data_IF_363184495549
#
_entry.id   IF_363184495549
#
_cell.length_a   1.000
_cell.length_b   1.000
_cell.length_c   1.000
_cell.angle_alpha   90.00
_cell.angle_beta   90.00
_cell.angle_gamma   90.00
#
_symmetry.space_group_name_H-M   'P 1'
#
loop_
_entity.id
_entity.type
_entity.pdbx_description
1 polymer ?
#
# COMPACT_ATOMS: atom_id res chain seq x y z
N UNK A 1 8.93 24.05 21.56
CA UNK A 1 9.45 22.56 21.35
C UNK A 1 8.64 22.44 19.61
N UNK A 2 9.73 21.76 19.21
CA UNK A 2 9.17 20.73 17.05
C UNK A 2 8.37 19.85 17.99
N UNK A 3 7.09 19.44 17.47
CA UNK A 3 6.07 18.42 17.39
C UNK A 3 6.88 17.57 16.69
N UNK A 4 6.99 16.82 17.16
CA UNK A 4 7.55 15.57 17.14
C UNK A 4 6.26 14.66 16.00
N UNK A 5 6.30 14.67 14.68
CA UNK A 5 4.94 14.52 13.66
C UNK A 5 4.66 13.40 14.04
N UNK A 6 4.45 12.33 14.60
CA UNK A 6 4.51 10.90 14.84
C UNK A 6 3.62 10.17 13.91
N UNK A 7 2.38 10.93 13.21
CA UNK A 7 1.85 10.09 12.28
C UNK A 7 1.78 9.94 10.98
N UNK A 8 1.16 9.35 10.55
CA UNK A 8 1.39 8.96 8.86
C UNK A 8 0.15 9.43 7.86
N UNK A 9 1.27 10.17 6.72
CA UNK A 9 -0.23 10.35 5.85
C UNK A 9 -0.88 9.68 4.91
N UNK A 10 -0.42 8.75 5.10
CA UNK A 10 -1.78 7.58 4.35
C UNK A 10 -1.34 6.04 5.49
N UNK A 11 -2.05 5.10 5.03
CA UNK A 11 -1.92 3.66 5.87
C UNK A 11 -2.39 2.56 4.76
N UNK A 12 -1.34 1.80 4.56
CA UNK A 12 -2.38 0.76 3.83
C UNK A 12 -3.75 0.07 4.72
N UNK A 13 -4.88 -0.53 3.81
CA UNK A 13 -5.83 -0.60 4.09
C UNK A 13 -6.65 -1.78 2.84
N UNK A 14 -6.88 -3.21 3.72
CA UNK A 14 -7.30 -4.59 3.13
C UNK A 14 -8.29 -3.65 2.18
N UNK A 15 -8.22 -4.47 0.90
CA UNK A 15 -9.23 -4.21 -0.12
C UNK A 15 -10.65 -4.87 0.16
N UNK A 16 -10.73 -6.23 1.10
CA UNK A 16 -11.63 -6.83 1.65
C UNK A 16 -11.96 -6.31 3.04
N UNK A 17 -11.93 -4.75 3.42
CA UNK A 17 -12.45 -4.30 4.26
C UNK A 17 -13.75 -4.12 4.62
N UNK A 18 -14.76 -3.59 4.10
CA UNK A 18 -15.75 -3.32 3.73
C UNK A 18 -16.88 -5.67 4.50
N UNK A 19 -16.20 -6.36 3.28
CA UNK A 19 -16.38 -7.39 3.55
C UNK A 19 -15.88 -8.64 4.72
N UNK A 20 -15.43 -7.72 5.84
CA UNK A 20 -15.04 -8.17 7.39
C UNK A 20 -16.13 -8.01 8.05
N UNK A 21 -16.10 -9.15 8.91
CA UNK A 21 -17.55 -9.38 9.89
C UNK A 21 -17.61 -8.41 10.96
N UNK A 22 -16.45 -7.30 10.84
CA UNK A 22 -16.23 -6.09 12.08
C UNK A 22 -17.24 -5.22 11.16
N UNK A 23 -16.78 -4.74 10.22
CA UNK A 23 -17.82 -4.02 9.23
C UNK A 23 -19.12 -4.10 8.74
N UNK A 24 -19.21 -5.68 8.13
CA UNK A 24 -20.36 -6.00 7.64
C UNK A 24 -21.55 -5.99 9.36
N UNK A 25 -21.33 -6.27 9.87
CA UNK A 25 -22.04 -5.97 11.45
C UNK A 25 -21.83 -4.72 12.27
N UNK A 26 -21.24 -3.90 11.28
CA UNK A 26 -21.94 -2.45 12.05
C UNK A 26 -22.85 -1.83 10.82
N UNK A 27 -22.81 -2.73 9.64
CA UNK A 27 -23.44 -2.17 8.42
C UNK A 27 -24.63 -2.96 8.51
N UNK A 28 -24.83 -4.01 8.39
CA UNK A 28 -26.31 -4.61 9.53
C UNK A 28 -26.74 -3.92 10.58
N UNK A 29 -25.86 -2.63 11.33
CA UNK A 29 -26.95 -2.29 12.33
C UNK A 29 -26.90 -0.47 11.65
N UNK A 30 -26.23 0.16 11.89
CA UNK A 30 -26.11 1.52 11.34
C UNK A 30 -26.26 1.55 10.18
N UNK A 31 -25.96 0.48 9.14
CA UNK A 31 -25.65 1.14 7.62
C UNK A 31 -24.51 1.57 7.47
N UNK A 32 -24.27 1.98 6.28
CA UNK A 32 -22.72 2.89 5.98
C UNK A 32 -22.53 4.02 6.96
N UNK A 33 -22.92 4.40 7.35
CA UNK A 33 -22.23 4.87 9.09
C UNK A 33 -21.94 4.03 9.94
N UNK A 34 -21.84 2.67 10.00
CA UNK A 34 -20.48 2.04 10.72
C UNK A 34 -19.40 2.06 10.08
N UNK A 35 -19.08 1.83 9.40
CA UNK A 35 -17.85 1.12 8.22
C UNK A 35 -16.91 2.29 7.94
N UNK A 36 -17.91 4.01 7.73
CA UNK A 36 -17.36 4.97 7.65
C UNK A 36 -16.74 5.47 8.63
N UNK A 37 -17.29 5.06 9.85
CA UNK A 37 -17.14 5.80 11.36
C UNK A 37 -15.55 4.79 11.27
N UNK A 38 -15.54 4.06 11.23
CA UNK A 38 -14.35 2.96 11.70
C UNK A 38 -13.51 3.76 10.57
N UNK A 39 -13.33 3.62 9.13
CA UNK A 39 -12.33 4.76 8.37
C UNK A 39 -12.01 6.06 8.87
N UNK A 40 -12.64 6.65 9.87
CA UNK A 40 -12.66 8.13 9.78
C UNK A 40 -11.60 8.12 11.50
N UNK A 41 -12.14 7.04 12.14
CA UNK A 41 -11.37 6.81 13.01
C UNK A 41 -10.19 6.34 12.71
N UNK A 42 -9.81 5.35 12.47
CA UNK A 42 -8.18 5.04 11.81
C UNK A 42 -7.45 5.93 10.99
N UNK A 43 -8.27 7.13 9.85
CA UNK A 43 -7.50 8.02 9.75
C UNK A 43 -7.01 9.39 10.97
N UNK A 44 -8.03 9.51 11.66
CA UNK A 44 -7.84 9.93 12.93
C UNK A 44 -6.51 9.28 14.03
N UNK A 45 -6.68 8.59 13.89
CA UNK A 45 -5.38 7.34 14.83
C UNK A 45 -3.81 7.15 14.12
N UNK A 46 -3.77 7.49 12.77
CA UNK A 46 -2.75 7.36 11.62
C UNK A 46 -2.38 8.34 11.30
N UNK A 47 -3.16 10.06 11.85
CA UNK A 47 -2.77 10.99 11.53
C UNK A 47 -2.14 11.48 13.00
N UNK A 48 -2.12 11.02 13.92
CA UNK A 48 -1.47 11.19 15.56
C UNK A 48 -0.37 10.35 15.69
N UNK A 49 -0.51 9.11 15.33
CA UNK A 49 0.24 7.98 15.98
C UNK A 49 -0.18 6.19 15.34
N UNK A 50 -0.32 6.02 16.59
CA UNK A 50 -0.64 4.62 16.81
C UNK A 50 -1.77 4.02 17.47
N UNK A 51 -2.34 5.25 18.00
CA UNK A 51 -3.65 4.88 19.58
C UNK A 51 -4.31 6.89 19.18
N UNK A 52 -5.15 6.91 20.07
CA UNK A 52 -5.58 8.43 20.37
C UNK A 52 -6.27 7.98 21.81
N UNK A 53 -6.63 9.45 22.55
CA UNK A 53 -7.11 9.31 23.69
C UNK A 53 -8.79 9.37 23.00
N UNK A 54 -9.71 8.62 23.62
CA UNK A 54 -10.77 8.29 23.69
C UNK A 54 -11.45 8.83 24.77
N UNK A 55 -11.54 9.73 25.45
CA UNK A 55 -12.55 10.23 26.54
C UNK A 55 -14.02 10.72 26.23
N UNK A 56 -14.70 10.77 26.69
CA UNK A 56 -16.31 11.37 26.61
C UNK A 56 -16.38 12.73 25.42
N UNK A 57 -15.29 13.45 25.97
CA UNK A 57 -15.57 14.98 25.52
C UNK A 57 -15.10 14.74 23.87
N UNK A 58 -13.13 13.94 23.58
CA UNK A 58 -13.25 13.35 22.37
C UNK A 58 -14.69 12.52 21.46
N UNK A 59 -15.48 11.77 22.03
CA UNK A 59 -16.36 11.03 21.49
C UNK A 59 -17.59 12.22 21.07
N UNK A 60 -18.07 12.89 22.18
CA UNK A 60 -18.84 14.08 21.68
C UNK A 60 -18.39 14.94 20.27
N UNK A 61 -17.09 15.61 20.39
CA UNK A 61 -16.47 16.12 19.31
C UNK A 61 -16.24 15.51 17.65
N UNK A 62 -15.86 14.06 18.30
CA UNK A 62 -16.15 13.28 16.82
C UNK A 62 -17.45 13.04 16.55
N UNK A 63 -18.54 12.70 16.99
CA UNK A 63 -19.63 12.93 16.44
C UNK A 63 -19.74 14.06 15.63
N UNK A 64 -19.85 15.58 16.63
CA UNK A 64 -20.05 16.83 16.06
C UNK A 64 -19.33 16.71 14.37
N UNK A 65 -17.83 16.54 14.50
CA UNK A 65 -16.76 16.11 13.15
C UNK A 65 -17.41 15.18 12.27
N UNK A 66 -18.49 14.47 12.62
CA UNK A 66 -19.32 13.62 11.31
C UNK A 66 -20.36 14.20 10.46
N UNK A 67 -20.83 15.06 11.59
CA UNK A 67 -21.87 16.11 11.47
C UNK A 67 -23.53 15.56 11.83
N UNK A 68 -24.23 16.01 11.53
CA UNK A 68 -25.56 16.26 11.69
C UNK A 68 -26.17 14.24 12.10
N UNK A 69 -25.68 13.43 11.14
CA UNK A 69 -25.99 12.25 11.07
C UNK A 69 -25.21 11.15 12.28
N UNK A 70 -24.69 12.08 12.54
CA UNK A 70 -24.16 10.85 14.45
C UNK A 70 -24.45 11.45 15.49
N UNK A 71 -25.36 10.78 16.48
CA UNK A 71 -25.55 11.49 18.17
C UNK A 71 -23.94 10.84 18.42
N UNK A 72 -23.94 11.57 19.54
CA UNK A 72 -22.70 10.69 20.27
C UNK A 72 -22.79 8.90 20.98
N UNK A 73 -24.47 8.88 21.22
CA UNK A 73 -24.80 7.89 21.81
C UNK A 73 -24.44 6.14 20.34
N UNK A 74 -24.89 6.80 19.14
CA UNK A 74 -24.98 5.87 18.34
C UNK A 74 -22.91 6.00 18.07
N UNK A 75 -22.15 6.59 18.35
CA UNK A 75 -20.50 6.66 18.19
C UNK A 75 -20.68 5.32 19.11
N UNK A 76 -20.58 5.68 20.88
CA UNK A 76 -20.15 5.02 21.42
C UNK A 76 -20.42 3.74 21.68
N UNK A 77 -21.89 3.62 20.88
CA UNK A 77 -22.77 2.46 20.79
C UNK A 77 -21.72 1.54 19.82
N UNK A 78 -21.24 2.42 18.90
CA UNK A 78 -20.64 1.51 17.71
C UNK A 78 -18.95 1.30 18.18
N UNK A 79 -18.34 2.51 18.96
CA UNK A 79 -17.15 1.81 20.22
C UNK A 79 -17.04 0.70 20.72
N UNK A 80 -18.08 0.77 21.23
CA UNK A 80 -18.20 -0.64 22.44
C UNK A 80 -18.38 -1.61 21.42
N UNK A 81 -18.90 -2.09 20.10
CA UNK A 81 -19.16 -2.88 19.54
C UNK A 81 -17.50 -3.24 18.58
N UNK A 82 -16.74 -2.45 18.95
CA UNK A 82 -15.52 -2.25 18.20
C UNK A 82 -14.71 -3.12 19.45
N UNK A 83 -15.11 -2.59 20.69
CA UNK A 83 -13.90 -3.29 21.46
C UNK A 83 -14.50 -4.72 21.95
N UNK A 84 -15.39 -4.74 22.04
CA UNK A 84 -16.42 -6.19 21.80
C UNK A 84 -15.94 -7.31 20.81
N UNK A 85 -15.63 -6.87 19.54
CA UNK A 85 -15.00 -7.51 18.77
C UNK A 85 -13.65 -7.91 18.53
N UNK A 86 -12.88 -6.84 19.44
CA UNK A 86 -11.56 -7.01 19.52
C UNK A 86 -10.57 -6.06 18.39
N UNK A 87 -11.54 -5.38 17.59
CA UNK A 87 -11.04 -4.38 17.17
C UNK A 87 -10.28 -3.39 17.38
N UNK A 88 -10.42 -2.77 18.56
CA UNK A 88 -9.29 -2.56 19.43
C UNK A 88 -9.35 -3.13 20.51
N UNK A 89 -8.13 -2.83 21.14
CA UNK A 89 -7.64 -3.99 22.46
C UNK A 89 -8.53 -2.98 23.97
N UNK A 90 -9.27 -4.03 23.93
CA UNK A 90 -10.28 -3.75 25.65
C UNK A 90 -9.28 -2.99 26.60
N UNK A 91 -7.91 -4.03 27.29
CA UNK A 91 -6.90 -3.41 28.30
C UNK A 91 -6.95 -2.02 28.06
N UNK A 92 -6.21 -1.73 26.46
CA UNK A 92 -5.90 -0.47 26.32
C UNK A 92 -7.05 0.71 26.77
N UNK A 93 -8.54 0.54 26.19
CA UNK A 93 -9.77 0.82 26.50
C UNK A 93 -10.14 1.44 27.87
N UNK A 94 -10.18 -0.12 28.73
CA UNK A 94 -10.43 0.23 29.94
C UNK A 94 -9.54 1.01 30.89
N UNK A 95 -7.94 0.29 30.82
CA UNK A 95 -6.88 1.06 31.61
C UNK A 95 -6.53 2.46 31.06
N UNK A 96 -6.48 2.78 30.16
CA UNK A 96 -6.08 4.17 29.49
C UNK A 96 -6.90 4.90 28.43
N UNK A 97 -8.27 4.33 28.27
CA UNK A 97 -9.00 5.65 27.66
C UNK A 97 -8.68 5.54 26.32
N UNK A 98 -7.79 4.53 25.63
CA UNK A 98 -7.17 5.06 24.00
C UNK A 98 -7.68 3.90 23.11
N UNK A 99 -7.96 4.80 21.94
CA UNK A 99 -8.74 3.37 20.74
C UNK A 99 -6.98 3.03 20.21
N UNK A 100 -6.39 2.09 20.42
CA UNK A 100 -5.43 1.10 19.22
C UNK A 100 -5.84 -0.35 19.50
N UNK A 101 -4.91 -0.64 18.72
CA UNK A 101 -4.72 -2.44 19.06
C UNK A 101 -3.39 -3.25 18.01
N UNK A 102 -3.37 -3.93 17.98
CA UNK A 102 -1.85 -4.84 18.09
C UNK A 102 -1.53 -4.49 16.59
N UNK A 103 -2.89 -4.23 14.92
CA UNK A 103 -2.31 -4.65 13.86
C UNK A 103 -2.27 -3.27 14.04
N UNK A 104 -3.08 -1.79 13.97
CA UNK A 104 -3.21 -0.70 14.17
C UNK A 104 -1.90 -0.56 14.24
N UNK A 105 -0.70 -0.80 15.74
CA UNK A 105 0.27 -0.58 15.33
C UNK A 105 1.22 -1.34 14.96
N UNK A 106 0.97 -2.37 14.41
CA UNK A 106 2.10 -2.73 13.68
C UNK A 106 2.36 -1.93 12.42
N UNK A 107 1.09 -1.83 11.41
CA UNK A 107 0.76 -1.14 10.58
C UNK A 107 1.82 0.24 10.26
N UNK A 108 1.86 1.01 12.02
CA UNK A 108 2.05 2.73 12.04
C UNK A 108 3.85 2.13 12.27
N UNK A 109 4.53 0.70 12.55
CA UNK A 109 5.69 0.65 13.03
C UNK A 109 6.48 0.47 11.82
N UNK A 110 5.96 -0.54 11.00
CA UNK A 110 6.03 -0.72 9.63
C UNK A 110 6.12 0.35 8.56
N UNK A 111 4.93 1.02 8.62
CA UNK A 111 5.01 2.67 7.87
C UNK A 111 5.88 3.78 8.70
N UNK A 112 6.08 3.45 9.46
CA UNK A 112 7.48 4.40 10.31
C UNK A 112 8.96 3.58 10.82
N UNK A 113 8.64 2.28 10.42
CA UNK A 113 10.47 1.93 10.33
C UNK A 113 11.60 2.41 9.60
N UNK A 114 11.64 3.33 8.91
CA UNK A 114 12.92 4.39 8.17
C UNK A 114 13.19 5.51 9.69
N UNK A 115 12.13 5.68 10.30
CA UNK A 115 12.20 6.66 11.49
C UNK A 115 13.30 6.50 12.55
N UNK A 116 14.45 6.82 12.73
CA UNK A 116 15.18 6.02 13.90
C UNK A 116 15.09 7.10 15.00
N UNK A 117 13.48 5.77 15.61
CA UNK A 117 13.08 6.04 16.80
C UNK A 117 13.37 4.78 18.32
N UNK A 118 13.22 5.36 19.35
CA UNK A 118 13.48 4.70 20.67
C UNK A 118 11.62 3.52 21.23
N UNK A 119 11.67 2.75 20.80
CA UNK A 119 10.97 2.02 20.72
C UNK A 119 10.49 1.60 22.70
N UNK A 120 11.39 1.88 23.68
CA UNK A 120 11.38 2.07 24.82
C UNK A 120 10.69 3.28 25.38
N UNK A 121 10.49 4.40 24.20
CA UNK A 121 10.06 4.98 25.06
C UNK A 121 8.21 5.71 24.18
N UNK A 122 7.92 4.85 23.27
CA UNK A 122 6.74 4.51 23.11
C UNK A 122 5.59 4.40 23.94
N UNK A 123 4.85 5.17 24.34
CA UNK A 123 3.77 4.82 25.50
C UNK A 123 2.86 4.19 24.81
N UNK A 124 1.99 3.16 25.29
CA UNK A 124 0.95 2.25 25.06
C UNK A 124 1.62 1.19 24.36
N UNK A 125 2.26 0.98 23.85
CA UNK A 125 2.84 -0.37 22.77
C UNK A 125 2.55 -1.43 23.69
N UNK A 126 2.05 -2.29 22.85
CA UNK A 126 1.54 -3.31 23.34
C UNK A 126 2.46 -4.36 23.39
N UNK A 127 2.39 -5.39 24.41
CA UNK A 127 3.45 -6.41 24.45
C UNK A 127 3.56 -7.57 23.26
N UNK A 128 2.62 -7.54 22.78
CA UNK A 128 2.66 -8.76 21.51
C UNK A 128 3.25 -8.25 20.22
N UNK A 129 3.20 -6.76 20.15
CA UNK A 129 4.22 -6.08 18.94
C UNK A 129 5.64 -5.95 19.77
N UNK A 130 5.55 -5.92 20.43
CA UNK A 130 7.34 -5.76 21.34
C UNK A 130 7.87 -7.67 20.88
N UNK A 131 7.22 -7.90 21.52
CA UNK A 131 7.76 -9.37 21.13
C UNK A 131 8.12 -10.10 19.43
N UNK A 132 7.17 -9.23 18.80
CA UNK A 132 7.66 -9.74 17.47
C UNK A 132 8.70 -8.95 16.87
N UNK A 133 8.74 -7.96 17.04
CA UNK A 133 9.85 -7.21 16.87
C UNK A 133 11.40 -7.35 16.66
N UNK A 134 11.13 -8.05 18.88
CA UNK A 134 12.37 -8.64 19.53
C UNK A 134 12.58 -10.05 18.49
N UNK A 135 11.60 -10.78 18.12
CA UNK A 135 11.77 -12.29 17.37
C UNK A 135 12.32 -11.36 15.95
N UNK A 136 11.87 -10.22 14.86
CA UNK A 136 12.17 -9.86 14.05
C UNK A 136 13.69 -9.33 14.30
N UNK A 137 14.20 -8.72 14.72
CA UNK A 137 15.62 -7.90 15.50
C UNK A 137 16.34 -9.35 15.67
N UNK A 138 15.77 -10.34 16.08
CA UNK A 138 16.44 -11.50 16.66
C UNK A 138 17.27 -12.39 15.22
N UNK A 139 16.00 -12.66 14.31
CA UNK A 139 16.08 -13.17 13.28
C UNK A 139 17.13 -12.52 12.34
N UNK A 140 17.09 -11.08 12.06
CA UNK A 140 17.96 -10.64 11.10
C UNK A 140 19.29 -10.48 11.83
N UNK A 141 19.65 -11.11 13.28
CA UNK A 141 21.02 -11.79 13.51
C UNK A 141 21.46 -12.60 13.25
N UNK A 142 20.30 -13.75 13.45
CA UNK A 142 20.38 -15.53 13.38
C UNK A 142 20.81 -15.79 12.20
N UNK A 143 19.85 -15.03 10.88
CA UNK A 143 20.27 -15.25 9.58
C UNK A 143 21.57 -14.74 8.68
N UNK A 144 22.59 -14.96 10.17
CA UNK A 144 24.01 -15.36 9.25
C UNK A 144 24.30 -16.55 9.71
N UNK A 145 23.70 -17.57 10.35
CA UNK A 145 24.26 -19.11 11.12
C UNK A 145 22.91 -19.92 10.85
N UNK A 146 23.14 -20.87 10.03
CA UNK A 146 22.49 -22.44 9.63
C UNK A 146 20.91 -22.34 9.77
N UNK A 147 21.15 -23.37 9.01
CA UNK A 147 19.45 -23.80 8.60
C UNK A 147 18.83 -25.10 9.96
N UNK A 148 17.44 -25.71 10.16
CA UNK A 148 16.89 -26.84 9.03
C UNK A 148 15.26 -25.95 9.28
N UNK A 149 14.47 -27.09 8.94
CA UNK A 149 12.95 -27.08 8.95
C UNK A 149 12.31 -28.14 9.79
N UNK A 150 11.43 -28.02 10.29
CA UNK A 150 9.71 -28.63 10.46
C UNK A 150 8.20 -28.14 10.60
N UNK A 151 7.30 -27.76 9.78
CA UNK A 151 6.26 -28.44 9.57
C UNK A 151 5.18 -27.16 10.76
N UNK A 152 4.11 -26.44 10.52
CA UNK A 152 3.00 -26.38 10.20
C UNK A 152 1.97 -26.64 11.87
N UNK A 153 0.89 -25.87 11.97
CA UNK A 153 0.10 -25.31 11.40
C UNK A 153 -0.65 -24.13 10.67
N UNK A 154 -0.68 -23.70 9.39
CA UNK A 154 -1.95 -22.88 9.02
C UNK A 154 -2.54 -21.47 10.29
N UNK A 155 -2.51 -20.20 10.00
CA UNK A 155 -3.13 -19.49 9.76
C UNK A 155 -2.62 -18.15 9.13
N UNK A 156 -2.71 -17.44 7.94
CA UNK A 156 -2.40 -16.09 7.77
C UNK A 156 -0.91 -15.94 7.55
N UNK A 157 -0.83 -16.16 6.02
CA UNK A 157 0.41 -15.99 5.63
C UNK A 157 -0.03 -14.63 4.82
N UNK A 158 0.50 -13.39 5.24
CA UNK A 158 0.46 -12.44 4.17
C UNK A 158 1.91 -12.32 4.10
N UNK A 159 2.78 -12.68 2.53
CA UNK A 159 4.10 -13.02 2.02
C UNK A 159 4.83 -11.66 2.62
N UNK A 160 5.78 -11.55 3.44
CA UNK A 160 6.67 -10.12 3.68
C UNK A 160 7.61 -10.43 2.26
N UNK A 161 7.24 -9.04 1.35
CA UNK A 161 8.13 -9.41 0.46
C UNK A 161 8.23 -7.77 -0.16
N UNK A 162 8.97 -6.97 -0.66
CA UNK A 162 9.13 -5.55 -1.17
C UNK A 162 9.31 -4.41 -0.05
N UNK A 163 10.22 -4.38 0.91
CA UNK A 163 10.44 -2.92 1.52
C UNK A 163 12.04 -2.73 1.44
N UNK A 164 12.62 -3.02 0.29
CA UNK A 164 13.99 -2.51 0.18
C UNK A 164 14.53 -2.84 -1.12
N UNK A 165 14.87 -2.51 -2.45
CA UNK A 165 15.91 -2.93 -3.34
C UNK A 165 16.78 -1.67 -4.12
N UNK A 166 17.67 -1.19 -2.92
CA UNK A 166 18.92 -0.17 -3.20
C UNK A 166 20.29 -0.60 -2.64
N UNK A 167 20.52 -1.85 -3.56
CA UNK A 167 22.02 -2.22 -3.63
C UNK A 167 22.08 -3.72 -4.67
N UNK A 168 24.02 -3.45 -5.17
CA UNK A 168 23.87 -4.61 -6.52
C UNK A 168 24.72 -5.08 -5.39
N UNK A 169 24.71 -6.52 -5.96
CA UNK A 169 26.18 -7.61 -6.14
C UNK A 169 25.84 -8.91 -6.62
N UNK A 170 26.20 -9.12 -7.43
CA UNK A 170 26.70 -10.42 -8.02
C UNK A 170 26.21 -11.59 -7.48
N UNK A 171 25.21 -12.98 -8.01
CA UNK A 171 26.14 -14.09 -8.71
C UNK A 171 26.18 -15.14 -8.28
N UNK A 172 25.47 -16.40 -9.11
CA UNK A 172 25.53 -17.82 -8.99
C UNK A 172 24.93 -18.48 -7.61
N UNK A 173 24.74 -19.81 -8.08
CA UNK A 173 24.27 -20.54 -9.53
C UNK A 173 23.40 -21.77 -8.66
N UNK A 174 22.84 -22.27 -9.98
CA UNK A 174 22.15 -24.15 -9.58
C UNK A 174 20.60 -24.27 -9.29
N UNK A 175 19.68 -24.45 -9.84
CA UNK A 175 19.45 -25.48 -10.83
C UNK A 175 18.19 -26.36 -10.45
N UNK A 176 17.36 -27.17 -11.14
CA UNK A 176 17.53 -28.02 -11.79
C UNK A 176 16.00 -27.59 -12.93
N UNK A 177 16.25 -26.81 -13.63
CA UNK A 177 16.02 -27.72 -15.40
C UNK A 177 14.64 -28.17 -15.70
N UNK A 178 13.83 -28.00 -16.74
CA UNK A 178 14.38 -27.53 -18.13
C UNK A 178 12.91 -26.97 -19.48
N UNK A 179 12.79 -26.26 -19.97
CA UNK A 179 13.62 -25.44 -21.36
C UNK A 179 12.82 -23.65 -21.03
N UNK A 180 14.12 -22.94 -21.68
CA UNK A 180 14.73 -22.69 -22.92
C UNK A 180 13.65 -22.59 -24.19
N UNK A 181 14.07 -21.20 -24.56
CA UNK A 181 14.82 -20.03 -24.55
C UNK A 181 14.11 -18.74 -25.19
N UNK A 182 14.66 -17.37 -24.82
CA UNK A 182 14.65 -16.20 -25.44
C UNK A 182 13.26 -15.51 -25.15
N UNK A 183 12.78 -14.16 -24.61
CA UNK A 183 13.81 -13.22 -24.15
C UNK A 183 13.87 -12.94 -23.17
N UNK A 184 14.98 -12.78 -22.25
CA UNK A 184 14.92 -12.42 -20.96
C UNK A 184 16.50 -11.25 -20.78
N UNK A 185 16.39 -10.20 -21.57
CA UNK A 185 17.82 -8.97 -21.48
C UNK A 185 17.52 -7.75 -22.05
N UNK A 186 16.33 -7.12 -21.39
CA UNK A 186 16.21 -5.78 -22.01
C UNK A 186 15.21 -4.78 -20.70
N UNK A 187 15.49 -5.37 -19.54
CA UNK A 187 14.61 -4.87 -18.58
C UNK A 187 14.48 -3.43 -17.98
N UNK A 188 14.89 -2.22 -18.37
CA UNK A 188 15.40 -0.86 -18.93
C UNK A 188 14.26 0.00 -18.03
N UNK A 189 12.76 -0.40 -18.05
CA UNK A 189 11.54 0.14 -17.86
C UNK A 189 10.88 -0.50 -16.22
N UNK A 190 10.62 0.47 -16.06
CA UNK A 190 9.79 -0.52 -13.96
C UNK A 190 8.32 -0.77 -14.51
N UNK A 191 7.86 -1.73 -13.73
CA UNK A 191 6.89 -2.00 -14.07
C UNK A 191 5.29 -1.20 -13.94
N UNK A 192 5.12 -1.45 -15.27
CA UNK A 192 3.53 -0.71 -15.56
C UNK A 192 2.41 -0.61 -14.19
N UNK A 193 1.94 0.27 -13.95
CA UNK A 193 1.25 -0.01 -13.17
C UNK A 193 -0.14 -0.61 -13.11
N UNK A 194 -1.04 -1.30 -11.79
CA UNK A 194 -1.37 -2.51 -12.40
C UNK A 194 -2.54 -2.64 -13.23
N UNK A 195 -3.68 -1.52 -12.91
CA UNK A 195 -4.66 -1.29 -13.96
C UNK A 195 -4.05 -1.36 -15.51
N UNK A 196 -2.62 -0.86 -15.69
CA UNK A 196 -2.33 -0.80 -17.29
C UNK A 196 -2.45 -2.47 -17.72
N UNK A 197 -2.43 -3.48 -16.82
CA UNK A 197 -2.19 -4.67 -17.06
C UNK A 197 -3.63 -5.24 -17.68
N UNK A 198 -4.61 -4.54 -17.52
CA UNK A 198 -5.84 -4.67 -18.05
C UNK A 198 -5.92 -4.77 -19.24
N UNK A 199 -5.81 -6.10 -20.12
CA UNK A 199 -6.23 -6.58 -21.59
C UNK A 199 -7.65 -5.84 -21.86
N UNK A 200 -8.65 -5.48 -21.34
CA UNK A 200 -9.83 -4.70 -22.04
C UNK A 200 -9.68 -3.32 -21.95
N UNK A 201 -8.44 -2.87 -21.14
CA UNK A 201 -8.89 -1.42 -21.43
C UNK A 201 -7.50 -0.32 -21.99
N UNK A 202 -6.43 -1.26 -21.59
CA UNK A 202 -4.93 -1.01 -22.54
C UNK A 202 -4.47 -2.24 -23.09
N UNK A 203 -3.56 -1.75 -23.76
CA UNK A 203 -3.20 -2.52 -24.84
C UNK A 203 -1.08 -2.35 -24.57
N UNK A 204 -0.50 -2.13 -23.33
CA UNK A 204 0.44 -1.66 -22.96
C UNK A 204 2.01 -2.59 -23.77
N UNK A 205 1.76 -4.05 -23.91
CA UNK A 205 2.31 -4.90 -24.51
C UNK A 205 2.34 -4.27 -26.08
N UNK A 206 1.62 -4.40 -26.87
CA UNK A 206 1.26 -3.49 -28.17
C UNK A 206 1.83 -2.19 -28.53
N UNK A 207 2.20 -1.44 -27.03
CA UNK A 207 2.07 0.14 -27.04
C UNK A 207 4.09 -0.38 -27.05
N UNK A 208 4.77 -0.76 -26.23
CA UNK A 208 5.99 -1.31 -26.18
C UNK A 208 6.48 -1.86 -27.93
N UNK A 209 5.71 -2.60 -28.55
CA UNK A 209 6.36 -3.28 -29.25
C UNK A 209 6.01 -2.28 -30.42
N UNK A 210 4.70 -1.26 -30.34
CA UNK A 210 5.14 -0.18 -31.70
C UNK A 210 6.12 1.08 -31.07
N UNK A 211 7.20 0.97 -30.02
CA UNK A 211 7.97 1.65 -30.05
C UNK A 211 9.38 1.18 -30.29
N UNK A 212 9.30 -0.06 -30.10
CA UNK A 212 10.32 -0.61 -30.48
C UNK A 212 10.67 -0.38 -32.31
N UNK A 213 9.35 -1.12 -32.86
CA UNK A 213 9.47 -1.00 -34.28
C UNK A 213 9.26 0.63 -34.97
N UNK A 214 9.08 1.50 -34.24
CA UNK A 214 9.68 2.89 -34.78
C UNK A 214 11.10 3.49 -34.09
N UNK A 215 11.83 2.21 -33.45
CA UNK A 215 13.05 2.78 -33.10
C UNK A 215 13.42 3.84 -31.84
N UNK A 216 12.17 4.06 -30.90
CA UNK A 216 12.79 5.01 -29.89
C UNK A 216 13.34 4.03 -28.93
N UNK A 217 14.62 4.25 -29.51
CA UNK A 217 15.44 3.89 -28.44
C UNK A 217 16.09 4.59 -26.84
N UNK A 218 15.67 5.60 -26.71
CA UNK A 218 15.82 6.70 -25.63
C UNK A 218 14.90 6.27 -24.50
N UNK A 219 15.48 6.07 -23.76
CA UNK A 219 14.59 5.39 -21.75
C UNK A 219 13.72 6.69 -21.25
N UNK A 220 14.71 7.90 -21.67
CA UNK A 220 13.45 8.54 -21.21
C UNK A 220 12.32 8.96 -21.82
N UNK A 221 12.47 9.08 -23.59
CA UNK A 221 11.30 9.45 -24.41
C UNK A 221 10.07 8.28 -23.77
N UNK A 222 10.47 6.84 -23.82
CA UNK A 222 9.88 5.73 -23.87
C UNK A 222 8.75 6.29 -22.08
N UNK A 223 9.70 6.16 -21.52
CA UNK A 223 8.99 6.62 -20.17
C UNK A 223 7.41 8.04 -19.76
N UNK A 224 8.55 8.80 -21.25
CA UNK A 224 7.48 9.97 -20.82
C UNK A 224 6.08 9.43 -22.09
N UNK A 225 6.20 8.50 -22.90
CA UNK A 225 5.08 8.31 -24.27
C UNK A 225 4.05 7.50 -23.37
N UNK A 226 5.01 6.63 -22.40
CA UNK A 226 4.04 5.52 -21.42
C UNK A 226 3.01 6.29 -20.70
N UNK A 227 3.78 7.45 -20.27
CA UNK A 227 2.53 8.30 -19.46
C UNK A 227 1.49 9.16 -19.73
N UNK A 228 2.03 9.68 -21.15
CA UNK A 228 1.44 10.40 -21.61
C UNK A 228 0.43 9.65 -22.72
N UNK A 229 0.26 8.68 -22.53
CA UNK A 229 -0.61 7.48 -23.34
C UNK A 229 -1.31 6.69 -21.94
N UNK A 230 -1.30 6.89 -21.01
CA UNK A 230 -1.73 6.56 -19.87
C UNK A 230 -1.40 4.86 -19.94
N UNK A 231 -0.34 4.33 -20.27
CA UNK A 231 0.20 3.26 -20.33
C UNK A 231 -0.30 2.11 -21.76
N UNK A 232 -0.95 3.02 -22.48
CA UNK A 232 -1.50 2.30 -23.80
C UNK A 232 -2.58 2.25 -23.91
N UNK A 233 -3.44 2.88 -22.65
CA UNK A 233 -5.12 2.75 -22.63
C UNK A 233 -5.65 3.18 -24.03
N UNK A 234 -6.72 2.82 -24.53
CA UNK A 234 -7.40 2.26 -25.84
C UNK A 234 -8.25 3.23 -25.88
N UNK A 235 -7.84 4.16 -27.45
CA UNK A 235 -8.66 5.17 -27.89
C UNK A 235 -7.70 5.99 -27.23
N UNK A 236 -6.87 6.91 -26.46
CA UNK A 236 -5.89 7.53 -26.62
C UNK A 236 -5.20 7.81 -27.91
N UNK A 237 -4.84 8.96 -28.12
CA UNK A 237 -4.18 9.70 -29.12
C UNK A 237 -3.01 8.83 -29.87
N UNK A 238 -2.51 8.55 -28.49
CA UNK A 238 -0.93 7.62 -29.36
C UNK A 238 -1.43 6.45 -30.45
N UNK A 239 -2.25 6.01 -30.25
CA UNK A 239 -2.66 5.05 -30.96
C UNK A 239 -2.86 5.46 -32.82
N UNK A 240 -3.35 6.38 -32.77
CA UNK A 240 -4.00 7.28 -34.16
C UNK A 240 -2.69 7.75 -34.69
N UNK A 241 -1.68 8.72 -33.90
CA UNK A 241 -0.65 9.07 -33.98
C UNK A 241 0.72 8.08 -34.77
N UNK A 242 0.54 7.24 -34.13
CA UNK A 242 1.43 5.53 -34.25
C UNK A 242 1.14 4.97 -35.75
N UNK A 243 -0.57 5.24 -36.10
CA UNK A 243 -0.73 3.95 -37.16
C UNK A 243 -0.77 5.69 -38.46
N UNK A 244 -0.81 6.85 -37.89
CA UNK A 244 -1.13 7.94 -39.67
C UNK A 244 0.51 8.17 -39.70
N UNK A 245 1.48 8.52 -38.97
CA UNK A 245 2.47 8.97 -39.11
C UNK A 245 3.67 8.24 -39.79
N UNK A 246 4.53 9.14 -40.86
CA UNK A 246 5.12 7.66 -41.88
C UNK A 246 6.75 8.01 -41.12
N UNK A 247 7.10 7.07 -40.15
CA UNK A 247 8.49 6.93 -39.15
C UNK A 247 9.52 6.92 -40.15
N UNK A 248 9.18 6.47 -41.15
CA UNK A 248 10.85 6.25 -42.05
C UNK A 248 11.43 7.32 -42.20
N UNK A 249 10.67 8.28 -42.15
CA UNK A 249 11.14 9.92 -42.66
C UNK A 249 11.82 10.34 -41.39
N UNK A 250 11.40 10.46 -40.06
CA UNK A 250 11.67 10.69 -38.90
C UNK A 250 13.02 10.33 -37.92
N UNK A 251 13.91 11.18 -37.85
CA UNK A 251 15.15 11.12 -37.27
C UNK A 251 14.95 10.52 -35.27
N UNK A 252 14.01 11.73 -35.06
CA UNK A 252 13.85 11.80 -33.37
C UNK A 252 12.46 11.16 -33.49
N UNK A 253 12.24 10.05 -33.29
CA UNK A 253 10.55 9.43 -32.91
C UNK A 253 9.99 9.78 -31.61
N UNK A 254 10.48 9.09 -30.68
CA UNK A 254 10.45 9.63 -29.78
C UNK A 254 10.13 11.04 -29.13
N UNK A 255 10.80 12.24 -29.04
CA UNK A 255 10.49 13.41 -29.30
C UNK A 255 9.69 13.65 -30.08
N UNK A 256 9.42 13.10 -31.57
CA UNK A 256 8.02 13.57 -32.29
C UNK A 256 7.04 13.41 -31.79
N UNK A 257 6.93 11.84 -31.13
CA UNK A 257 5.52 11.12 -30.75
C UNK A 257 5.32 12.33 -29.60
N UNK A 258 6.31 12.56 -28.76
CA UNK A 258 6.42 13.04 -27.06
C UNK A 258 5.36 14.67 -27.88
N UNK A 259 5.95 15.48 -28.86
CA UNK A 259 5.94 16.89 -28.80
C UNK A 259 4.40 16.60 -29.47
N UNK A 260 3.66 15.71 -30.47
CA UNK A 260 2.23 15.87 -30.53
C UNK A 260 1.36 15.32 -29.29
N UNK A 261 2.01 14.59 -28.94
CA UNK A 261 1.29 13.99 -27.50
C UNK A 261 0.95 15.57 -26.36
N UNK A 262 1.44 16.26 -26.86
CA UNK A 262 1.31 17.60 -25.91
C UNK A 262 0.84 18.66 -26.94
N UNK A 263 0.33 18.14 -28.08
CA UNK A 263 -0.41 19.45 -28.86
C UNK A 263 -1.98 18.62 -29.34
N UNK A 264 -2.02 17.65 -28.73
CA UNK A 264 -3.76 16.63 -28.73
C UNK A 264 -4.40 16.61 -27.55
#
# INVERSE_FOLDING_TARGET
MATEFNGIVYFPTKATFFEGAVSESLEAKYGIKGPYLVIKILCKIYKEGYYIQWDEEQCEIFAYKLGREYTKEEVDSIIGILIEKGFFDKNSYEEHRILTSVDIQRVWLEATSRRKRDLTKLPYLLEEVKCKEEEIKCKQKESTNSENANIFPVQMELSLENADIFRQSKVKESKVEEKKKKEEEDSILPPPPEYALNKKTHNYDGLLLALDRIKVTDTGDIKAILRMSNYGEIGTPVWKVLAQTSWAKIGMPGKYLIKILRSS
#
